data_IF_919667702046
#
_entry.id   IF_919667702046
#
_cell.length_a   1.000
_cell.length_b   1.000
_cell.length_c   1.000
_cell.angle_alpha   90.00
_cell.angle_beta   90.00
_cell.angle_gamma   90.00
#
_symmetry.space_group_name_H-M   'P 1'
#
loop_
_entity.id
_entity.type
_entity.pdbx_description
1 polymer ?
#
# COMPACT_ATOMS: atom_id res chain seq x y z
N UNK A 1 -29.45 -3.68 -22.36
CA UNK A 1 -28.28 -3.81 -20.81
C UNK A 1 -29.32 -5.00 -20.29
N UNK A 2 -28.59 -5.90 -19.91
CA UNK A 2 -29.20 -7.02 -19.07
C UNK A 2 -29.04 -6.56 -17.80
N UNK A 3 -30.12 -7.10 -17.10
CA UNK A 3 -29.80 -6.08 -15.01
C UNK A 3 -28.15 -7.20 -14.92
N UNK A 4 -27.68 -7.90 -15.05
CA UNK A 4 -26.52 -8.79 -14.90
C UNK A 4 -25.48 -7.35 -15.49
N UNK A 5 -25.31 -6.78 -16.75
CA UNK A 5 -25.06 -5.57 -17.22
C UNK A 5 -24.76 -4.75 -16.20
N UNK A 6 -25.65 -3.97 -16.00
CA UNK A 6 -25.89 -2.96 -15.07
C UNK A 6 -25.49 -3.19 -13.87
N UNK A 7 -25.22 -4.30 -13.35
CA UNK A 7 -24.79 -3.99 -11.64
C UNK A 7 -23.56 -4.36 -12.15
N UNK A 8 -22.73 -4.95 -13.16
CA UNK A 8 -21.49 -4.97 -13.17
C UNK A 8 -20.71 -3.77 -13.47
N UNK A 9 -21.23 -2.64 -13.97
CA UNK A 9 -21.12 -1.61 -14.65
C UNK A 9 -21.10 -0.77 -13.23
N UNK A 10 -22.44 -0.48 -12.42
CA UNK A 10 -22.15 -0.07 -11.01
C UNK A 10 -21.28 -0.36 -10.22
N UNK A 11 -20.63 -1.70 -9.95
CA UNK A 11 -19.49 -1.63 -9.60
C UNK A 11 -18.51 -1.35 -10.05
N UNK A 12 -18.27 -1.13 -11.07
CA UNK A 12 -17.01 -0.75 -11.92
C UNK A 12 -17.57 0.89 -11.70
N UNK A 13 -18.47 1.65 -11.52
CA UNK A 13 -18.57 3.12 -11.40
C UNK A 13 -18.35 3.34 -9.89
N UNK A 14 -18.60 2.20 -8.97
CA UNK A 14 -18.24 2.87 -7.86
C UNK A 14 -17.08 2.56 -7.09
N UNK A 15 -16.12 1.38 -7.93
CA UNK A 15 -14.83 1.13 -7.29
C UNK A 15 -14.11 2.75 -8.18
N UNK A 16 -14.36 3.13 -9.17
CA UNK A 16 -13.58 4.52 -9.63
C UNK A 16 -14.23 5.86 -8.63
N UNK A 17 -15.06 5.85 -8.46
CA UNK A 17 -15.83 7.12 -7.84
C UNK A 17 -16.09 7.18 -6.66
N UNK A 18 -16.11 6.32 -5.70
CA UNK A 18 -16.41 5.80 -4.28
C UNK A 18 -15.40 6.43 -3.26
N UNK A 19 -14.14 6.15 -4.07
CA UNK A 19 -13.46 7.57 -2.83
C UNK A 19 -13.41 9.00 -3.23
N UNK A 20 -13.81 9.24 -4.35
CA UNK A 20 -13.75 11.11 -4.24
C UNK A 20 -15.34 11.30 -3.72
N UNK A 21 -16.59 10.81 -3.81
CA UNK A 21 -17.54 10.68 -3.15
C UNK A 21 -17.46 10.83 -1.89
N UNK A 22 -16.81 10.17 -1.11
CA UNK A 22 -16.52 9.52 -0.17
C UNK A 22 -15.64 10.91 0.46
N UNK A 23 -14.42 11.54 -0.19
CA UNK A 23 -13.62 12.43 -0.15
C UNK A 23 -14.44 14.14 0.04
N UNK A 24 -15.66 14.24 -0.82
CA UNK A 24 -16.53 15.58 -1.16
C UNK A 24 -17.39 15.27 0.34
N UNK A 25 -17.78 14.17 0.41
CA UNK A 25 -18.61 14.27 1.79
C UNK A 25 -18.14 14.19 2.98
N UNK A 26 -17.12 13.58 3.15
CA UNK A 26 -15.70 13.82 4.37
C UNK A 26 -15.76 15.54 4.33
N UNK A 27 -15.63 16.44 3.90
CA UNK A 27 -15.16 17.57 3.52
C UNK A 27 -16.56 18.31 4.40
N UNK A 28 -17.84 17.92 3.71
CA UNK A 28 -19.10 18.45 4.16
C UNK A 28 -19.41 18.12 5.88
N UNK A 29 -19.20 16.92 5.80
CA UNK A 29 -19.83 16.10 7.11
C UNK A 29 -18.54 16.41 8.58
N UNK A 30 -17.80 16.29 7.99
CA UNK A 30 -16.47 16.77 8.75
C UNK A 30 -16.30 14.80 9.46
N UNK A 31 -17.12 14.18 9.28
CA UNK A 31 -16.62 12.58 9.79
C UNK A 31 -16.57 11.86 8.49
N UNK A 32 -15.72 11.05 8.91
CA UNK A 32 -15.12 10.03 7.35
C UNK A 32 -16.09 8.60 7.43
N UNK A 33 -16.97 8.37 8.71
CA UNK A 33 -17.84 7.47 8.65
C UNK A 33 -19.00 7.62 8.16
N UNK A 34 -19.74 8.98 8.70
CA UNK A 34 -20.63 9.56 8.27
C UNK A 34 -20.95 9.60 6.76
N UNK A 35 -19.48 9.90 6.20
CA UNK A 35 -19.59 10.16 4.78
C UNK A 35 -19.80 9.07 4.05
N UNK A 36 -19.10 7.73 4.39
CA UNK A 36 -19.38 6.41 3.92
C UNK A 36 -20.42 5.96 3.68
N UNK A 37 -20.95 6.33 5.33
CA UNK A 37 -22.55 5.75 5.12
C UNK A 37 -23.30 6.49 4.11
N UNK A 38 -22.94 7.77 3.87
CA UNK A 38 -24.16 8.62 2.83
C UNK A 38 -23.57 8.19 1.38
N UNK A 39 -22.24 7.39 0.79
CA UNK A 39 -21.50 7.38 0.04
C UNK A 39 -22.29 5.64 -0.66
N UNK A 40 -22.53 4.66 0.83
CA UNK A 40 -23.63 3.94 0.66
C UNK A 40 -25.53 3.92 0.58
N UNK A 41 -25.45 4.66 1.06
CA UNK A 41 -26.65 5.59 0.54
C UNK A 41 -27.32 5.98 -0.86
N UNK A 42 -25.92 6.58 -1.57
CA UNK A 42 -25.91 6.67 -2.68
C UNK A 42 -25.92 5.71 -3.79
N UNK A 43 -25.21 5.00 -3.46
CA UNK A 43 -24.70 3.44 -4.17
C UNK A 43 -26.19 2.60 -3.82
N UNK A 44 -27.01 2.56 -2.84
CA UNK A 44 -28.29 1.64 -2.95
C UNK A 44 -29.37 2.48 -3.58
N UNK A 45 -29.32 4.05 -3.95
CA UNK A 45 -30.31 4.57 -4.61
C UNK A 45 -30.02 4.19 -6.22
N UNK A 46 -28.34 4.22 -6.52
CA UNK A 46 -28.01 3.69 -7.77
C UNK A 46 -28.40 2.27 -8.21
N UNK A 47 -28.16 0.89 -7.28
CA UNK A 47 -29.22 0.00 -7.85
C UNK A 47 -30.45 -0.12 -7.64
N UNK A 48 -31.24 0.51 -7.23
CA UNK A 48 -32.65 0.82 -7.43
C UNK A 48 -33.19 1.29 -8.87
N UNK A 49 -32.02 2.22 -8.65
CA UNK A 49 -32.51 3.10 -10.16
C UNK A 49 -32.25 2.96 -11.66
N UNK A 50 -31.00 2.68 -11.57
CA UNK A 50 -30.15 2.53 -12.97
C UNK A 50 -30.52 0.97 -13.78
N UNK A 51 -31.07 0.18 -12.96
CA UNK A 51 -31.63 -1.08 -13.69
C UNK A 51 -32.83 -0.57 -14.36
N UNK A 52 -33.60 0.25 -14.18
CA UNK A 52 -34.78 1.18 -14.83
C UNK A 52 -34.57 2.14 -16.18
N UNK A 53 -33.57 3.09 -15.42
CA UNK A 53 -33.88 4.48 -15.95
C UNK A 53 -31.99 4.36 -17.02
N UNK A 54 -31.03 3.37 -16.67
CA UNK A 54 -30.37 2.87 -17.53
C UNK A 54 -29.05 3.87 -16.13
N UNK A 55 -27.87 3.47 -16.81
CA UNK A 55 -26.86 4.42 -15.68
C UNK A 55 -26.36 5.82 -17.04
N UNK A 56 -26.37 7.28 -15.94
CA UNK A 56 -26.32 7.85 -16.34
C UNK A 56 -24.95 8.22 -16.98
N UNK A 57 -25.22 9.92 -17.73
CA UNK A 57 -23.67 9.83 -18.50
C UNK A 57 -22.44 10.01 -17.85
N UNK A 58 -22.86 10.90 -16.97
CA UNK A 58 -21.96 11.44 -15.62
C UNK A 58 -22.10 10.70 -14.37
N UNK A 59 -22.03 9.37 -14.12
CA UNK A 59 -22.37 8.52 -13.02
C UNK A 59 -21.78 9.00 -11.82
N UNK A 60 -20.33 9.77 -11.59
CA UNK A 60 -20.14 10.69 -10.47
C UNK A 60 -20.59 11.00 -10.15
N UNK A 61 -21.66 12.39 -11.33
CA UNK A 61 -21.81 13.61 -10.82
C UNK A 61 -23.24 13.06 -10.12
N UNK A 62 -23.81 12.37 -10.67
CA UNK A 62 -25.25 11.76 -9.94
C UNK A 62 -24.87 11.02 -8.92
N UNK A 63 -24.16 10.30 -8.27
CA UNK A 63 -24.02 9.75 -6.54
C UNK A 63 -23.60 10.95 -6.06
N UNK A 64 -22.64 12.13 -6.67
CA UNK A 64 -22.38 13.14 -5.55
C UNK A 64 -24.09 13.49 -5.15
N UNK A 65 -24.49 14.11 -6.32
CA UNK A 65 -25.67 14.85 -5.73
C UNK A 65 -26.93 13.97 -5.25
N UNK A 66 -26.87 12.56 -5.38
CA UNK A 66 -27.86 12.32 -4.22
C UNK A 66 -26.74 12.00 -2.99
N UNK A 67 -25.81 11.93 -2.59
CA UNK A 67 -24.76 11.52 -1.64
C UNK A 67 -24.88 13.50 -0.60
N UNK A 68 -24.75 14.72 -1.69
CA UNK A 68 -25.55 15.13 -0.67
C UNK A 68 -26.99 15.51 -0.35
N UNK A 69 -27.93 15.45 -1.25
CA UNK A 69 -29.52 15.20 -0.51
C UNK A 69 -29.37 14.52 0.51
N UNK A 70 -28.70 13.43 0.41
CA UNK A 70 -28.72 12.35 1.96
C UNK A 70 -27.50 12.71 3.05
N UNK A 71 -26.48 13.96 2.84
CA UNK A 71 -26.00 14.84 4.02
C UNK A 71 -26.56 15.92 4.55
N UNK A 72 -27.51 16.25 3.60
CA UNK A 72 -28.77 17.52 4.21
C UNK A 72 -30.04 17.04 4.94
N UNK A 73 -30.38 15.73 4.66
CA UNK A 73 -31.27 15.27 5.57
C UNK A 73 -31.13 14.79 6.95
N UNK A 74 -29.25 14.27 6.65
CA UNK A 74 -28.76 14.33 7.90
C UNK A 74 -28.52 15.12 8.94
N UNK A 75 -28.32 16.14 8.53
CA UNK A 75 -28.43 17.47 9.46
C UNK A 75 -29.58 17.88 9.98
N UNK A 76 -30.68 18.15 8.69
CA UNK A 76 -32.30 17.92 9.46
C UNK A 76 -32.15 16.92 10.47
N UNK A 77 -32.29 15.79 10.58
CA UNK A 77 -32.23 14.92 11.65
C UNK A 77 -31.73 14.99 12.76
N UNK A 78 -30.54 15.08 12.55
CA UNK A 78 -29.56 15.44 14.31
C UNK A 78 -30.01 16.99 14.44
N UNK A 79 -30.11 17.95 14.07
CA UNK A 79 -31.23 19.12 14.10
C UNK A 79 -32.56 18.83 15.16
N UNK A 80 -33.05 18.26 14.54
CA UNK A 80 -34.00 17.66 15.68
C UNK A 80 -34.03 17.02 16.74
N UNK A 81 -33.23 16.37 16.60
CA UNK A 81 -33.16 15.20 17.45
C UNK A 81 -32.15 16.69 18.75
N UNK A 82 -31.29 17.34 18.55
CA UNK A 82 -31.05 18.48 19.04
C UNK A 82 -31.82 19.15 19.91
N UNK A 83 -32.71 19.26 19.28
CA UNK A 83 -33.85 20.48 19.64
C UNK A 83 -34.99 19.20 20.66
N UNK A 84 -35.16 18.49 19.83
CA UNK A 84 -36.15 17.52 21.54
C UNK A 84 -35.15 17.22 22.72
N UNK A 85 -33.76 16.94 22.16
CA UNK A 85 -33.27 16.97 23.85
C UNK A 85 -32.80 18.00 24.47
N UNK A 86 -32.86 19.28 23.89
CA UNK A 86 -33.21 20.87 24.48
C UNK A 86 -34.23 21.38 25.38
N UNK A 87 -35.41 20.67 24.51
CA UNK A 87 -36.75 20.57 24.93
C UNK A 87 -37.19 19.46 26.34
N UNK A 88 -35.76 18.95 26.60
CA UNK A 88 -36.07 17.59 26.97
C UNK A 88 -35.18 17.39 28.76
N UNK A 89 -34.21 18.96 28.52
CA UNK A 89 -33.51 19.05 29.13
C UNK A 89 -32.93 20.49 29.58
N UNK A 90 -33.51 21.54 30.49
CA UNK A 90 -33.47 22.44 31.18
C UNK A 90 -31.86 23.43 30.47
N UNK A 91 -31.28 24.49 30.02
CA UNK A 91 -30.89 25.62 30.48
C UNK A 91 -29.34 24.68 30.46
N UNK A 92 -28.16 24.58 29.31
CA UNK A 92 -26.53 25.08 29.59
C UNK A 92 -26.49 25.57 28.12
N UNK A 93 -26.85 27.21 27.76
CA UNK A 93 -25.73 27.66 26.70
C UNK A 93 -25.63 27.14 25.37
N UNK A 94 -26.90 27.97 24.63
CA UNK A 94 -26.53 28.33 22.99
C UNK A 94 -25.52 28.80 22.50
N UNK A 95 -24.80 28.51 21.55
CA UNK A 95 -23.98 29.36 21.10
C UNK A 95 -22.87 28.60 20.05
N UNK A 96 -23.17 27.20 19.41
CA UNK A 96 -22.94 27.48 17.53
C UNK A 96 -23.95 27.13 17.30
N UNK A 97 -24.26 28.21 16.10
CA UNK A 97 -25.18 28.12 14.85
C UNK A 97 -24.19 27.49 13.63
N UNK A 98 -23.84 25.77 14.33
CA UNK A 98 -23.39 25.84 12.53
C UNK A 98 -24.45 25.71 11.62
N UNK A 99 -24.28 26.95 11.28
CA UNK A 99 -24.62 26.78 9.94
C UNK A 99 -24.41 26.11 8.64
N UNK A 100 -25.84 25.79 7.79
CA UNK A 100 -25.99 24.53 6.90
C UNK A 100 -25.08 25.02 6.05
N UNK A 101 -23.94 24.42 5.83
CA UNK A 101 -22.11 24.67 5.20
C UNK A 101 -23.59 25.46 3.43
N UNK A 102 -22.93 26.59 2.91
CA UNK A 102 -23.51 26.91 1.67
C UNK A 102 -23.27 25.82 0.70
N UNK A 103 -23.55 24.68 0.28
CA UNK A 103 -23.50 23.95 -0.07
C UNK A 103 -23.35 24.17 -1.54
N UNK A 104 -23.85 25.21 -2.46
CA UNK A 104 -23.33 25.97 -4.22
C UNK A 104 -21.82 25.94 -3.51
N UNK A 105 -21.23 27.11 -2.84
CA UNK A 105 -20.22 27.57 -2.84
C UNK A 105 -19.29 26.51 -2.28
N UNK A 106 -19.18 25.05 -2.24
CA UNK A 106 -18.53 24.07 -1.67
C UNK A 106 -18.30 23.44 -2.88
N UNK A 107 -18.69 23.93 -4.45
CA UNK A 107 -19.02 22.54 -5.20
C UNK A 107 -17.74 23.17 -6.03
N UNK A 108 -17.17 24.49 -6.04
CA UNK A 108 -16.27 24.85 -7.45
C UNK A 108 -14.92 24.49 -6.44
N UNK A 109 -14.35 23.76 -5.71
CA UNK A 109 -12.88 23.86 -5.20
C UNK A 109 -12.42 21.75 -5.29
N UNK A 110 -11.56 22.05 -6.01
CA UNK A 110 -10.66 20.64 -6.68
C UNK A 110 -10.77 19.27 -5.56
N UNK A 111 -11.56 18.82 -6.22
CA UNK A 111 -11.78 17.05 -5.59
C UNK A 111 -10.31 16.67 -5.72
N UNK A 112 -9.26 16.78 -6.24
CA UNK A 112 -8.33 16.62 -5.97
C UNK A 112 -7.67 16.83 -4.21
N UNK A 113 -7.83 18.36 -4.07
CA UNK A 113 -7.78 18.49 -2.44
C UNK A 113 -8.40 17.57 -1.43
N UNK A 114 -9.85 17.32 -1.72
CA UNK A 114 -10.48 16.43 -0.71
C UNK A 114 -10.10 14.94 -1.00
N UNK A 115 -9.93 14.29 -2.43
CA UNK A 115 -9.07 13.11 -1.88
C UNK A 115 -7.52 12.74 -1.58
N UNK A 116 -6.81 13.74 -1.46
CA UNK A 116 -5.69 13.67 -0.66
C UNK A 116 -6.03 14.09 1.15
N UNK A 117 -6.89 14.97 1.22
CA UNK A 117 -7.42 15.18 2.86
C UNK A 117 -7.80 13.45 2.67
N UNK A 118 -8.44 12.89 2.84
CA UNK A 118 -8.71 11.36 2.66
C UNK A 118 -7.77 10.42 2.53
N UNK A 119 -6.85 10.52 2.22
CA UNK A 119 -5.62 9.67 2.27
C UNK A 119 -4.90 9.52 3.72
N UNK A 120 -4.29 11.83 3.31
CA UNK A 120 -4.41 11.92 5.04
C UNK A 120 -4.93 11.57 6.51
N UNK A 121 -6.11 11.39 6.51
CA UNK A 121 -6.91 10.82 7.02
C UNK A 121 -7.22 9.23 6.99
N UNK A 122 -7.07 8.99 6.36
CA UNK A 122 -6.72 7.35 6.55
C UNK A 122 -5.89 7.03 7.14
N UNK A 123 -4.90 7.70 6.80
CA UNK A 123 -3.76 7.05 7.06
C UNK A 123 -2.49 7.94 8.27
N UNK A 124 -3.47 8.30 9.46
CA UNK A 124 -3.75 9.14 10.58
C UNK A 124 -2.26 8.07 11.11
N UNK A 125 -1.42 8.27 11.82
CA UNK A 125 -0.66 7.78 12.65
C UNK A 125 -1.37 7.16 13.49
N UNK A 126 -2.40 8.28 14.60
CA UNK A 126 -3.21 7.47 15.52
C UNK A 126 -3.50 6.13 15.70
N UNK A 127 -3.86 6.25 14.01
CA UNK A 127 -4.59 4.61 14.21
C UNK A 127 -3.48 3.70 13.75
N UNK A 128 -3.53 2.35 14.37
CA UNK A 128 -2.44 1.41 14.07
C UNK A 128 -1.91 0.88 12.74
N UNK A 129 -1.00 0.45 12.66
CA UNK A 129 -0.77 -0.23 10.51
C UNK A 129 -1.54 -0.69 10.48
N UNK A 130 -1.80 -1.73 11.06
CA UNK A 130 -3.20 -2.82 10.35
C UNK A 130 -4.29 -1.86 10.00
N UNK A 131 -4.66 -0.95 11.19
CA UNK A 131 -6.08 -0.47 10.76
C UNK A 131 -6.10 0.94 9.61
N UNK A 132 -4.48 1.55 9.59
CA UNK A 132 -4.76 2.54 8.36
C UNK A 132 -4.72 1.49 7.08
N UNK A 133 -3.65 0.52 7.10
CA UNK A 133 -3.51 -0.18 6.00
C UNK A 133 -5.67 -0.70 5.31
N UNK A 134 -5.92 -1.15 6.60
CA UNK A 134 -7.73 -1.54 6.30
C UNK A 134 -8.21 -0.41 5.43
N UNK A 135 -8.56 0.70 6.39
CA UNK A 135 -9.26 2.04 6.44
C UNK A 135 -8.84 2.50 4.47
N UNK A 136 -7.54 2.47 4.86
CA UNK A 136 -6.94 3.21 2.83
C UNK A 136 -7.17 2.20 2.21
N UNK A 137 -7.12 0.69 1.92
CA UNK A 137 -7.86 0.23 0.97
C UNK A 137 -9.60 -0.13 0.87
N UNK A 138 -10.38 0.13 2.06
CA UNK A 138 -11.75 0.31 2.43
C UNK A 138 -11.99 2.07 1.46
N UNK A 139 -11.51 3.11 1.78
CA UNK A 139 -12.07 4.33 1.83
C UNK A 139 -11.45 5.08 0.13
N UNK A 140 -10.19 4.82 -0.07
CA UNK A 140 -9.34 5.27 -1.14
C UNK A 140 -9.26 3.81 -1.84
N UNK A 141 -8.87 2.98 -1.76
CA UNK A 141 -8.50 1.60 -2.88
C UNK A 141 -10.02 1.01 -2.71
N UNK A 142 -11.39 1.44 -2.39
CA UNK A 142 -12.42 1.37 -2.96
C UNK A 142 -12.86 -0.57 -3.05
N UNK A 143 -12.05 -1.14 -1.87
CA UNK A 143 -11.95 -2.94 -2.04
C UNK A 143 -13.27 -2.75 -0.76
N UNK A 144 -14.23 -4.10 -1.00
CA UNK A 144 -14.64 -4.36 0.10
C UNK A 144 -14.25 -5.18 1.10
N UNK A 145 -14.75 -5.45 2.29
CA UNK A 145 -14.21 -5.73 3.67
C UNK A 145 -13.76 -7.44 3.96
N UNK A 146 -14.67 -7.99 2.44
CA UNK A 146 -14.04 -9.39 2.05
C UNK A 146 -12.96 -9.10 1.29
N UNK A 147 -12.52 -8.61 0.03
CA UNK A 147 -11.49 -8.21 -0.78
C UNK A 147 -10.50 -8.14 0.35
N UNK A 148 -10.56 -7.56 1.11
CA UNK A 148 -9.30 -6.85 2.37
C UNK A 148 -9.02 -7.96 2.84
N UNK A 149 -10.46 -9.13 3.48
CA UNK A 149 -10.09 -10.01 4.34
C UNK A 149 -9.18 -11.12 3.83
N UNK A 150 -9.45 -11.42 2.57
CA UNK A 150 -9.10 -12.65 1.55
C UNK A 150 -7.77 -12.14 1.29
N UNK A 151 -7.38 -10.55 1.04
CA UNK A 151 -5.76 -10.20 0.80
C UNK A 151 -4.89 -10.08 1.58
N UNK A 152 -5.54 -10.32 3.32
CA UNK A 152 -4.32 -10.61 4.22
C UNK A 152 -4.79 -11.37 5.15
N UNK A 153 -5.40 -12.45 4.71
CA UNK A 153 -5.67 -14.01 5.15
C UNK A 153 -6.01 -13.95 6.94
N UNK A 154 -7.43 -12.66 7.15
CA UNK A 154 -7.75 -12.89 7.96
C UNK A 154 -9.09 -12.81 7.86
N UNK A 155 -10.25 -13.02 8.70
CA UNK A 155 -11.53 -13.28 8.87
C UNK A 155 -12.19 -11.78 7.98
N UNK A 156 -13.61 -11.70 7.62
CA UNK A 156 -14.30 -10.32 7.34
C UNK A 156 -14.34 -9.57 8.48
N UNK A 157 -14.63 -10.59 10.03
CA UNK A 157 -15.11 -9.63 10.88
C UNK A 157 -14.51 -8.77 11.50
N UNK A 158 -12.73 -9.53 11.62
CA UNK A 158 -11.73 -8.82 11.93
C UNK A 158 -11.30 -7.69 11.28
N UNK A 159 -11.93 -7.22 9.85
CA UNK A 159 -11.69 -6.48 9.03
C UNK A 159 -12.50 -5.29 9.19
N UNK A 160 -14.07 -5.92 9.47
CA UNK A 160 -14.78 -5.03 9.49
C UNK A 160 -14.79 -4.53 11.20
N UNK A 161 -14.33 -5.15 11.98
CA UNK A 161 -14.13 -4.35 13.40
C UNK A 161 -12.28 -3.51 13.64
N UNK A 162 -11.26 -3.75 12.38
CA UNK A 162 -10.77 -2.46 12.40
C UNK A 162 -11.15 -1.46 11.80
N UNK A 163 -11.97 -1.74 10.88
CA UNK A 163 -12.64 -0.15 10.00
C UNK A 163 -13.48 0.18 11.12
N UNK A 164 -14.08 -0.19 11.57
CA UNK A 164 -15.44 0.40 12.74
C UNK A 164 -14.41 1.36 14.17
N UNK A 165 -13.50 0.53 14.63
CA UNK A 165 -12.72 1.04 15.51
C UNK A 165 -12.05 1.92 15.19
N UNK A 166 -11.16 2.10 13.80
CA UNK A 166 -10.46 3.27 13.12
C UNK A 166 -11.10 4.63 13.38
N UNK A 167 -12.26 4.10 12.34
CA UNK A 167 -13.45 5.33 12.29
C UNK A 167 -13.49 6.12 13.47
N UNK A 168 -14.03 5.32 14.39
CA UNK A 168 -14.20 5.90 15.90
C UNK A 168 -13.01 6.28 16.71
N UNK A 169 -12.11 6.28 16.40
CA UNK A 169 -10.75 6.80 16.92
C UNK A 169 -10.28 8.12 16.25
N UNK A 170 -10.61 8.03 15.03
CA UNK A 170 -10.47 9.19 14.00
C UNK A 170 -11.46 10.47 14.46
N UNK A 171 -12.63 9.82 14.89
CA UNK A 171 -13.87 10.91 15.44
C UNK A 171 -13.40 10.96 16.87
N UNK A 172 -13.24 9.99 17.61
CA UNK A 172 -12.65 10.47 19.25
C UNK A 172 -11.84 11.64 19.40
N UNK A 173 -10.79 11.32 18.85
CA UNK A 173 -9.55 12.18 18.56
C UNK A 173 -9.73 13.49 18.17
N UNK A 174 -10.87 13.92 17.06
CA UNK A 174 -11.29 14.80 16.75
C UNK A 174 -10.10 15.19 15.42
N UNK A 175 -9.47 13.78 14.79
CA UNK A 175 -8.36 14.39 13.91
C UNK A 175 -9.48 15.08 12.31
N UNK A 176 -8.43 16.55 12.40
CA UNK A 176 -9.35 16.73 11.33
C UNK A 176 -9.08 16.70 9.60
N UNK A 177 -10.27 16.73 8.78
CA UNK A 177 -10.09 16.45 7.37
C UNK A 177 -9.48 17.97 6.72
N UNK A 178 -8.16 17.65 6.83
CA UNK A 178 -7.32 18.22 6.29
C UNK A 178 -6.13 17.87 5.85
N UNK A 179 -5.16 18.55 4.50
CA UNK A 179 -3.96 18.41 4.05
C UNK A 179 -3.00 18.94 5.47
N UNK A 180 -2.19 18.38 5.93
CA UNK A 180 -1.39 18.87 6.87
C UNK A 180 -0.22 19.79 6.46
N UNK A 181 0.14 20.15 7.04
CA UNK A 181 0.92 21.49 6.70
C UNK A 181 2.50 22.07 7.26
N UNK A 182 3.16 22.45 7.21
CA UNK A 182 4.07 22.95 8.25
C UNK A 182 5.16 21.88 8.61
N UNK A 183 5.30 21.75 9.77
CA UNK A 183 6.13 20.68 10.89
C UNK A 183 5.49 18.82 10.29
N UNK A 184 3.92 19.27 10.29
CA UNK A 184 3.54 17.91 10.64
C UNK A 184 3.05 17.09 9.21
N UNK A 185 3.56 17.93 7.79
CA UNK A 185 3.61 17.44 6.30
C UNK A 185 4.56 16.54 6.20
N UNK A 186 5.66 16.60 6.70
CA UNK A 186 6.81 14.92 6.52
C UNK A 186 6.31 14.11 6.95
N UNK A 187 6.05 13.82 8.54
CA UNK A 187 5.94 12.53 9.30
C UNK A 187 4.52 12.23 8.66
N UNK A 188 3.75 13.12 8.35
CA UNK A 188 2.13 12.70 8.09
C UNK A 188 2.25 12.02 6.70
N UNK A 189 2.75 12.46 5.11
CA UNK A 189 3.32 12.04 4.68
C UNK A 189 4.16 10.72 4.30
N UNK A 190 4.99 10.49 5.20
CA UNK A 190 6.12 9.14 6.16
C UNK A 190 4.94 7.85 5.86
N UNK A 191 3.77 8.33 6.94
CA UNK A 191 3.16 7.78 7.13
C UNK A 191 1.99 7.14 6.11
N UNK A 192 1.73 7.89 5.10
CA UNK A 192 1.03 7.41 3.97
C UNK A 192 2.06 6.66 2.65
N UNK A 193 2.88 7.39 2.74
CA UNK A 193 4.01 6.48 2.02
C UNK A 193 4.32 4.69 2.47
N UNK A 194 4.55 4.52 3.23
CA UNK A 194 4.63 3.43 4.80
C UNK A 194 3.47 2.29 4.07
N UNK A 195 2.13 3.12 4.37
CA UNK A 195 0.52 2.23 4.16
C UNK A 195 0.39 1.64 2.29
N UNK A 196 1.15 3.13 2.24
CA UNK A 196 0.95 2.06 0.17
C UNK A 196 1.91 1.64 0.32
N UNK A 197 3.20 1.29 0.44
CA UNK A 197 4.15 0.41 0.49
C UNK A 197 4.15 -1.11 1.05
N UNK A 198 3.77 -0.97 2.70
CA UNK A 198 3.18 -2.47 2.86
C UNK A 198 1.81 -2.82 2.01
N UNK A 199 1.33 -2.21 1.83
CA UNK A 199 -0.36 -3.14 0.55
C UNK A 199 0.78 -3.75 -0.79
N UNK A 200 1.69 -2.76 -1.21
CA UNK A 200 2.40 -3.02 -2.08
C UNK A 200 3.80 -4.52 -2.24
N UNK A 201 4.49 -4.48 -0.89
CA UNK A 201 4.69 -5.17 -0.27
C UNK A 201 4.05 -6.77 0.10
N UNK A 202 2.90 -6.82 0.60
CA UNK A 202 2.18 -7.87 1.00
C UNK A 202 1.79 -8.99 -0.47
N UNK A 203 1.43 -7.51 -1.68
CA UNK A 203 1.17 -8.13 -2.88
C UNK A 203 2.04 -8.34 -3.57
N UNK A 204 3.56 -8.23 -3.33
CA UNK A 204 4.34 -8.58 -3.95
C UNK A 204 4.72 -9.87 -3.52
N UNK A 205 5.01 -9.93 -2.24
CA UNK A 205 5.27 -11.38 -1.71
C UNK A 205 4.85 -11.75 -0.40
N UNK A 206 3.90 -12.52 -0.61
CA UNK A 206 2.82 -13.14 0.40
C UNK A 206 3.57 -13.17 1.62
N UNK A 207 3.56 -12.87 3.00
CA UNK A 207 4.19 -13.37 4.40
C UNK A 207 3.29 -14.50 4.83
N UNK A 208 2.09 -15.32 3.66
CA UNK A 208 1.49 -16.19 4.21
C UNK A 208 0.56 -16.93 3.47
N UNK A 209 0.49 -18.18 3.22
CA UNK A 209 -0.56 -18.75 2.85
C UNK A 209 0.40 -19.57 1.58
N UNK A 210 -0.73 -20.12 0.85
CA UNK A 210 0.23 -21.17 -0.55
C UNK A 210 0.66 -20.61 -1.42
N UNK A 211 -0.28 -19.45 -1.54
CA UNK A 211 0.45 -18.46 -2.98
C UNK A 211 1.60 -17.65 -2.87
N UNK A 212 2.54 -16.93 -3.27
CA UNK A 212 3.64 -16.77 -3.47
C UNK A 212 3.24 -14.87 -3.51
N UNK A 213 2.72 -14.57 -4.37
CA UNK A 213 2.28 -13.56 -4.81
C UNK A 213 0.43 -13.09 -4.67
N UNK A 214 0.31 -12.00 -4.40
CA UNK A 214 -1.68 -11.29 -4.55
C UNK A 214 -1.17 -10.32 -5.42
N UNK A 215 -1.61 -10.61 -7.12
CA UNK A 215 -1.41 -9.40 -8.00
C UNK A 215 -1.98 -7.99 -7.61
N UNK A 216 -3.11 -8.65 -7.12
CA UNK A 216 -4.38 -7.53 -6.96
C UNK A 216 -4.52 -6.24 -6.67
N UNK A 217 -3.15 -6.70 -5.25
CA UNK A 217 -2.98 -5.73 -3.84
C UNK A 217 -1.62 -5.14 -4.27
N UNK A 218 -0.87 -5.55 -5.63
CA UNK A 218 0.30 -4.53 -6.41
C UNK A 218 -0.19 -3.93 -6.78
N UNK A 219 -1.41 -4.25 -7.91
CA UNK A 219 -2.57 -2.78 -9.22
C UNK A 219 -2.87 -1.92 -7.92
N UNK A 220 -3.70 -2.13 -6.54
CA UNK A 220 -4.55 -1.61 -6.41
C UNK A 220 -3.06 -0.29 -5.35
N UNK A 221 -1.89 -0.35 -4.86
CA UNK A 221 -0.75 0.03 -4.60
C UNK A 221 -0.78 1.00 -5.25
N UNK A 222 -0.12 0.26 -6.65
CA UNK A 222 0.23 1.11 -7.95
C UNK A 222 -0.55 2.18 -7.84
N UNK A 223 -2.23 1.93 -8.00
CA UNK A 223 -2.93 2.98 -8.31
C UNK A 223 -3.04 4.01 -7.59
N UNK A 224 -2.62 3.67 -6.20
CA UNK A 224 -2.60 4.66 -5.18
C UNK A 224 -1.56 5.51 -5.10
N UNK A 225 -0.23 5.12 -5.11
CA UNK A 225 0.93 5.67 -5.78
C UNK A 225 1.00 6.40 -6.73
N UNK A 226 0.24 6.16 -7.83
CA UNK A 226 0.06 6.95 -9.38
C UNK A 226 -1.13 7.73 -8.58
N UNK A 227 -2.53 8.26 -7.78
CA UNK A 227 -3.02 8.96 -7.58
C UNK A 227 -2.23 10.02 -6.64
N UNK A 228 -1.58 9.34 -5.43
CA UNK A 228 -0.85 10.05 -4.48
C UNK A 228 0.09 11.09 -5.13
N UNK A 229 0.73 10.39 -6.41
CA UNK A 229 1.73 11.44 -7.38
C UNK A 229 1.30 12.32 -8.13
N UNK A 230 -0.07 12.45 -8.38
CA UNK A 230 -0.79 13.46 -9.16
C UNK A 230 -0.99 14.12 -8.23
N UNK A 231 -1.61 14.21 -7.24
CA UNK A 231 -1.79 14.79 -5.71
C UNK A 231 -0.73 15.80 -5.53
N UNK A 232 0.34 15.05 -5.44
CA UNK A 232 1.43 15.74 -4.40
C UNK A 232 2.51 15.46 -5.21
N UNK A 233 2.38 16.20 -6.75
CA UNK A 233 3.68 16.05 -7.62
C UNK A 233 5.34 16.65 -7.07
N UNK A 234 5.07 17.60 -6.38
CA UNK A 234 6.32 18.08 -5.72
C UNK A 234 7.39 17.27 -4.43
N UNK A 235 6.42 16.14 -4.36
CA UNK A 235 7.21 15.43 -3.01
C UNK A 235 8.19 14.50 -3.94
N UNK A 236 9.49 14.31 -3.49
CA UNK A 236 9.95 13.32 -4.29
C UNK A 236 10.21 12.15 -4.14
N UNK A 237 9.99 11.69 -2.65
CA UNK A 237 9.61 10.34 -2.21
C UNK A 237 8.47 9.82 -2.65
N UNK A 238 7.09 10.40 -3.05
CA UNK A 238 5.60 10.04 -3.48
C UNK A 238 6.67 9.69 -4.94
N UNK A 239 6.89 10.45 -6.09
CA UNK A 239 7.66 9.53 -6.67
C UNK A 239 9.18 8.48 -7.13
N UNK A 240 9.83 8.82 -5.58
CA UNK A 240 10.60 7.64 -5.54
C UNK A 240 9.82 6.59 -5.03
N UNK A 241 8.62 6.17 -4.31
CA UNK A 241 7.49 4.86 -4.31
C UNK A 241 7.37 4.69 -5.28
N UNK A 242 6.69 5.21 -6.44
CA UNK A 242 6.10 4.78 -7.44
C UNK A 242 7.01 4.02 -8.53
N UNK A 243 8.36 4.75 -8.28
CA UNK A 243 9.45 4.30 -8.93
C UNK A 243 9.79 2.79 -8.47
N UNK A 244 10.13 2.94 -7.48
CA UNK A 244 10.25 1.42 -6.67
C UNK A 244 8.75 0.21 -7.04
N UNK A 245 7.77 0.95 -7.11
CA UNK A 245 6.29 0.07 -6.97
C UNK A 245 6.95 -0.87 -8.53
N UNK A 246 7.26 0.22 -9.57
CA UNK A 246 6.39 0.25 -10.63
C UNK A 246 7.66 -1.01 -11.21
N UNK A 247 8.71 -0.65 -10.85
CA UNK A 247 10.04 -1.30 -11.45
C UNK A 247 10.00 -2.70 -10.75
N UNK A 248 9.65 -2.80 -9.43
CA UNK A 248 9.56 -4.03 -9.26
C UNK A 248 8.40 -5.34 -9.61
N UNK A 249 7.16 -4.03 -9.99
CA UNK A 249 5.89 -5.07 -10.66
C UNK A 249 6.35 -5.73 -11.54
N UNK A 250 6.97 -4.65 -12.59
CA UNK A 250 7.96 -5.32 -13.94
C UNK A 250 8.09 -6.80 -14.35
N UNK A 251 8.47 -7.42 -13.17
CA UNK A 251 8.85 -8.66 -12.88
C UNK A 251 8.02 -9.84 -12.34
N UNK A 252 6.49 -9.59 -12.77
CA UNK A 252 5.67 -10.03 -11.17
C UNK A 252 5.28 -11.33 -12.28
N UNK A 253 5.51 -11.43 -14.09
CA UNK A 253 5.36 -12.64 -14.64
C UNK A 253 6.68 -13.41 -14.55
N UNK A 254 7.89 -13.31 -14.41
CA UNK A 254 8.84 -13.69 -14.30
C UNK A 254 9.28 -14.36 -12.91
N UNK A 255 8.46 -13.94 -11.49
CA UNK A 255 8.76 -13.99 -10.75
C UNK A 255 8.17 -16.12 -10.34
N UNK A 256 6.92 -16.47 -11.66
CA UNK A 256 6.52 -17.42 -11.08
C UNK A 256 7.01 -18.76 -12.16
N UNK A 257 7.78 -19.56 -12.34
CA UNK A 257 7.44 -21.07 -13.06
C UNK A 257 5.88 -21.34 -13.33
N UNK A 258 6.43 -22.21 -14.46
CA UNK A 258 5.16 -23.06 -15.01
C UNK A 258 4.17 -23.77 -13.88
N UNK A 259 4.68 -24.18 -13.30
CA UNK A 259 3.71 -24.64 -12.13
C UNK A 259 3.71 -23.41 -10.49
N UNK A 260 4.13 -22.22 -10.66
CA UNK A 260 3.92 -21.59 -9.84
C UNK A 260 4.89 -21.81 -8.80
N UNK A 261 5.77 -21.89 -8.83
CA UNK A 261 6.64 -22.20 -7.90
C UNK A 261 7.80 -20.64 -8.30
N UNK A 262 8.24 -20.57 -6.97
CA UNK A 262 9.22 -19.34 -6.87
C UNK A 262 10.16 -19.00 -7.62
N UNK A 263 10.15 -18.00 -8.48
CA UNK A 263 11.86 -17.87 -9.21
C UNK A 263 12.61 -17.06 -8.59
N UNK A 264 14.19 -17.44 -8.26
CA UNK A 264 15.08 -16.45 -7.87
C UNK A 264 15.29 -15.14 -8.99
N UNK A 265 15.70 -13.82 -8.20
CA UNK A 265 15.76 -12.53 -9.08
C UNK A 265 17.16 -13.16 -10.21
N UNK A 266 18.17 -13.93 -9.81
CA UNK A 266 18.92 -13.84 -11.02
C UNK A 266 18.56 -15.13 -12.30
N UNK A 267 17.68 -16.06 -11.70
CA UNK A 267 17.19 -16.94 -12.42
C UNK A 267 16.26 -16.33 -13.19
N UNK A 268 15.26 -15.63 -13.29
CA UNK A 268 14.06 -15.07 -14.09
C UNK A 268 14.66 -14.26 -15.12
N UNK A 269 13.55 -14.90 -16.23
CA UNK A 269 13.39 -14.48 -17.97
C UNK A 269 13.55 -13.05 -17.69
N UNK A 270 14.41 -12.16 -17.66
CA UNK A 270 14.24 -10.17 -18.07
C UNK A 270 13.65 -10.06 -19.68
N UNK A 271 13.56 -11.41 -20.42
CA UNK A 271 12.22 -10.62 -22.06
C UNK A 271 11.08 -10.69 -21.20
N UNK A 272 10.64 -11.43 -20.46
CA UNK A 272 9.18 -11.40 -19.62
C UNK A 272 9.24 -10.38 -18.63
N UNK A 273 10.02 -9.18 -18.44
CA UNK A 273 9.94 -7.80 -17.81
C UNK A 273 8.80 -7.30 -18.70
N UNK A 274 7.86 -6.39 -17.77
CA UNK A 274 7.14 -5.49 -18.26
C UNK A 274 8.21 -3.94 -18.20
N UNK A 275 8.45 -3.78 -20.00
CA UNK A 275 9.10 -2.82 -20.31
C UNK A 275 8.63 -1.28 -20.63
N UNK A 276 6.86 -1.01 -19.76
CA UNK A 276 6.26 -0.50 -19.71
C UNK A 276 6.30 0.15 -18.62
N UNK A 277 6.13 -1.07 -17.40
CA UNK A 277 6.95 -0.14 -15.94
C UNK A 277 8.11 0.08 -15.67
N UNK A 278 8.98 -1.21 -16.45
CA UNK A 278 10.38 -0.22 -15.87
C UNK A 278 10.77 1.36 -16.49
N UNK A 279 9.77 1.26 -17.39
CA UNK A 279 10.03 3.04 -18.47
C UNK A 279 9.70 3.69 -17.72
N UNK A 280 8.10 3.75 -16.95
CA UNK A 280 7.76 4.26 -16.05
C UNK A 280 7.96 4.78 -15.21
N UNK A 281 8.52 3.67 -14.09
CA UNK A 281 9.22 3.73 -13.28
C UNK A 281 10.76 4.59 -13.04
N UNK A 282 11.72 4.06 -14.21
CA UNK A 282 12.89 4.88 -14.17
C UNK A 282 12.52 6.71 -14.50
N UNK A 283 11.32 6.75 -15.05
CA UNK A 283 11.11 7.95 -15.15
C UNK A 283 10.48 8.79 -14.09
N UNK A 284 9.94 8.01 -13.29
CA UNK A 284 9.19 8.61 -11.56
C UNK A 284 10.15 8.52 -11.31
N UNK A 285 11.63 7.66 -11.01
CA UNK A 285 12.80 7.96 -10.44
C UNK A 285 13.70 9.20 -10.60
N UNK A 286 14.01 9.69 -12.36
CA UNK A 286 14.31 10.91 -12.65
C UNK A 286 13.67 12.03 -12.31
N UNK A 287 12.16 11.73 -12.25
CA UNK A 287 11.48 12.85 -11.47
C UNK A 287 11.73 13.09 -9.87
N UNK A 288 11.89 11.96 -8.95
CA UNK A 288 12.61 12.18 -7.34
C UNK A 288 13.90 12.77 -7.15
N UNK A 289 14.64 12.48 -8.44
CA UNK A 289 15.83 13.03 -8.63
C UNK A 289 16.40 14.71 -8.79
N UNK A 290 15.18 15.01 -9.70
CA UNK A 290 15.26 16.33 -10.33
C UNK A 290 14.40 17.48 -9.27
N UNK A 291 13.63 16.65 -8.38
CA UNK A 291 13.03 17.39 -6.93
C UNK A 291 14.29 17.34 -5.87
N UNK A 292 15.60 17.29 -5.74
CA UNK A 292 16.41 16.64 -5.03
C UNK A 292 16.39 15.44 -3.86
N UNK A 293 15.21 14.61 -4.14
CA UNK A 293 14.80 13.28 -3.11
C UNK A 293 16.45 12.41 -3.47
N UNK A 294 17.31 12.35 -4.56
CA UNK A 294 18.04 11.25 -4.82
C UNK A 294 18.48 10.48 -3.51
N UNK A 295 18.41 10.98 -2.65
CA UNK A 295 19.06 10.79 -1.37
C UNK A 295 17.68 9.82 -0.38
N UNK A 296 16.65 9.85 -0.53
CA UNK A 296 15.67 9.38 0.08
C UNK A 296 15.29 8.12 -0.12
N UNK A 297 14.75 7.20 1.24
CA UNK A 297 14.71 6.18 1.10
C UNK A 297 14.10 5.27 0.30
N UNK A 298 12.59 5.76 -0.06
CA UNK A 298 12.47 5.20 -1.48
C UNK A 298 13.02 5.32 -2.68
N UNK A 299 13.71 6.39 -3.09
CA UNK A 299 14.38 7.11 -4.39
C UNK A 299 15.42 6.29 -4.35
N UNK A 300 16.79 6.02 -3.38
CA UNK A 300 17.30 4.98 -2.80
C UNK A 300 16.80 3.16 -3.41
N UNK A 301 16.00 2.92 -2.59
CA UNK A 301 14.77 1.42 -3.17
C UNK A 301 14.87 1.54 -5.01
N UNK A 302 14.64 2.72 -5.34
CA UNK A 302 14.29 2.10 -6.71
C UNK A 302 15.30 2.80 -7.27
N UNK A 303 15.95 3.16 -7.04
CA UNK A 303 17.38 3.14 -7.79
C UNK A 303 18.39 1.85 -7.34
N UNK A 304 18.45 1.04 -6.83
CA UNK A 304 18.81 -0.10 -6.39
C UNK A 304 18.44 -0.97 -7.34
N UNK A 305 16.29 -0.98 -7.69
CA UNK A 305 15.74 -2.11 -8.54
C UNK A 305 15.99 -1.54 -10.13
N UNK A 306 16.43 -0.09 -9.92
CA UNK A 306 16.46 0.32 -11.46
C UNK A 306 17.92 -0.33 -11.69
N UNK A 307 19.01 -0.97 -10.96
CA UNK A 307 20.14 -1.35 -11.48
C UNK A 307 19.94 -2.56 -12.07
N UNK A 308 18.81 -3.51 -11.60
CA UNK A 308 18.64 -4.75 -12.02
C UNK A 308 17.85 -4.63 -13.61
N UNK A 309 17.21 -3.64 -13.58
CA UNK A 309 15.68 -3.43 -14.56
C UNK A 309 16.82 -2.69 -15.73
N UNK A 310 17.93 -1.52 -15.48
CA UNK A 310 18.71 -1.30 -16.82
C UNK A 310 19.69 -2.83 -17.39
N UNK A 311 20.10 -4.07 -16.61
CA UNK A 311 21.07 -4.79 -17.13
C UNK A 311 20.02 -5.58 -17.98
N UNK A 312 20.61 -6.50 -18.71
CA UNK A 312 19.96 -7.42 -20.09
C UNK A 312 19.78 -8.34 -19.45
N UNK A 313 20.99 -8.84 -18.97
CA UNK A 313 21.31 -10.01 -17.86
C UNK A 313 21.67 -10.20 -16.86
N UNK A 314 21.79 -11.04 -15.88
CA UNK A 314 21.82 -11.02 -14.45
C UNK A 314 23.18 -10.48 -14.52
N UNK A 315 24.22 -10.88 -14.90
CA UNK A 315 26.06 -11.23 -14.82
C UNK A 315 26.30 -9.40 -15.31
N UNK A 316 25.28 -8.67 -16.42
CA UNK A 316 25.63 -7.13 -16.30
C UNK A 316 24.57 -6.66 -15.46
N UNK A 317 24.70 -6.72 -14.15
CA UNK A 317 23.85 -6.21 -13.10
C UNK A 317 25.33 -5.67 -12.32
N UNK A 318 25.04 -3.53 -11.74
CA UNK A 318 26.11 -3.44 -11.33
C UNK A 318 25.76 -3.33 -9.85
N UNK A 319 26.40 -4.77 -9.55
CA UNK A 319 26.72 -5.02 -8.55
C UNK A 319 27.36 -3.92 -7.22
N UNK A 320 28.46 -3.26 -7.62
CA UNK A 320 28.83 -2.37 -6.99
C UNK A 320 28.59 -1.07 -6.64
N UNK A 321 27.44 -0.75 -7.73
CA UNK A 321 26.58 0.11 -7.44
C UNK A 321 25.52 0.45 -6.65
N UNK A 322 24.80 -0.97 -6.25
CA UNK A 322 24.01 -1.37 -5.50
C UNK A 322 24.22 -1.66 -4.10
N UNK A 323 25.50 -1.84 -3.91
CA UNK A 323 26.47 -1.73 -2.61
C UNK A 323 26.25 -0.99 -2.17
N UNK A 324 27.06 0.49 -3.02
CA UNK A 324 27.13 1.65 -2.42
C UNK A 324 25.95 2.28 -2.27
N UNK A 325 24.60 2.39 -2.73
CA UNK A 325 23.26 2.37 -2.37
C UNK A 325 22.79 1.99 -1.41
N UNK A 326 23.03 0.82 -1.29
CA UNK A 326 22.84 -0.10 0.51
C UNK A 326 23.24 0.72 1.32
N UNK A 327 24.46 1.27 1.03
CA UNK A 327 25.55 2.29 2.01
C UNK A 327 24.82 3.23 2.59
N UNK A 328 24.79 3.93 1.62
CA UNK A 328 23.69 5.22 1.79
C UNK A 328 22.00 5.12 2.63
N UNK A 329 21.52 3.80 1.99
CA UNK A 329 20.44 3.59 2.94
C UNK A 329 20.20 3.23 4.03
N UNK A 330 21.42 2.19 4.45
CA UNK A 330 21.61 1.76 5.78
C UNK A 330 22.29 3.35 6.99
N UNK A 331 22.66 4.16 6.50
CA UNK A 331 22.79 5.55 7.20
C UNK A 331 21.66 6.01 7.20
N UNK A 332 20.31 5.99 6.12
CA UNK A 332 19.43 6.76 6.38
C UNK A 332 18.53 6.31 7.53
N UNK A 333 18.35 4.68 7.32
CA UNK A 333 17.26 3.55 8.15
C UNK A 333 17.98 2.33 8.24
N UNK A 334 18.56 2.74 9.69
CA UNK A 334 19.23 1.73 10.57
C UNK A 334 18.86 1.04 11.14
N UNK A 335 18.48 -0.44 9.98
CA UNK A 335 17.73 -1.73 9.71
C UNK A 335 18.28 -2.78 9.86
N UNK A 336 18.29 -3.81 10.53
CA UNK A 336 18.90 -5.45 10.46
C UNK A 336 18.37 -5.81 8.70
N UNK A 337 16.80 -5.63 8.45
CA UNK A 337 17.24 -5.99 7.50
C UNK A 337 17.53 -5.67 6.05
N UNK A 338 17.14 -3.98 6.22
CA UNK A 338 18.55 -3.36 5.16
C UNK A 338 20.05 -3.71 5.63
N UNK A 339 20.60 -4.18 6.57
CA UNK A 339 21.56 -4.95 6.32
C UNK A 339 22.36 -5.92 6.32
N UNK A 340 20.94 -7.06 6.22
CA UNK A 340 20.71 -8.29 5.46
C UNK A 340 20.96 -8.15 3.93
N UNK A 341 20.70 -6.91 3.65
CA UNK A 341 19.78 -6.75 2.25
C UNK A 341 21.38 -6.66 1.65
N UNK A 342 22.30 -5.63 2.21
CA UNK A 342 23.75 -4.61 1.95
C UNK A 342 24.00 -6.54 2.04
N UNK A 343 24.61 -7.19 3.10
CA UNK A 343 25.13 -8.07 2.59
C UNK A 343 24.76 -9.35 1.84
N UNK A 344 23.87 -9.17 1.04
CA UNK A 344 23.42 -10.10 -0.23
C UNK A 344 24.27 -8.57 -1.40
N UNK A 345 24.08 -7.71 -1.51
CA UNK A 345 25.13 -6.76 -2.44
C UNK A 345 26.32 -7.13 -2.15
N UNK A 346 27.16 -6.83 -1.24
CA UNK A 346 28.22 -7.10 -0.54
C UNK A 346 28.93 -8.33 -1.45
N UNK A 347 28.53 -9.82 -0.97
CA UNK A 347 28.71 -10.86 -1.65
C UNK A 347 28.72 -11.16 -2.36
N UNK A 348 27.51 -10.04 -3.72
CA UNK A 348 27.79 -9.89 -5.21
C UNK A 348 29.06 -8.94 -5.72
N UNK A 349 29.08 -8.32 -5.06
CA UNK A 349 30.05 -7.08 -5.33
C UNK A 349 31.55 -7.33 -5.22
N UNK A 350 31.63 -8.00 -4.06
CA UNK A 350 33.37 -8.43 -3.72
C UNK A 350 33.44 -9.78 -3.48
N UNK A 351 32.71 -10.78 -3.73
CA UNK A 351 32.76 -12.04 -3.32
C UNK A 351 32.07 -12.43 -2.16
N UNK A 352 31.78 -13.85 -1.71
CA UNK A 352 30.44 -14.34 -0.63
C UNK A 352 31.47 -14.15 0.77
N UNK A 353 32.61 -14.19 0.87
CA UNK A 353 33.11 -13.88 1.72
C UNK A 353 32.58 -12.83 2.83
N UNK A 354 32.94 -11.23 1.60
CA UNK A 354 32.47 -10.37 2.00
C UNK A 354 30.70 -9.91 2.51
N UNK A 355 30.19 -10.74 2.06
CA UNK A 355 28.69 -10.93 2.85
C UNK A 355 28.26 -11.54 3.45
N UNK A 356 29.44 -12.99 3.56
CA UNK A 356 29.01 -13.58 4.79
C UNK A 356 29.29 -12.97 6.25
N UNK A 357 30.61 -12.38 6.23
CA UNK A 357 31.41 -11.19 7.47
C UNK A 357 30.13 -10.23 7.75
N UNK A 358 29.80 -9.83 7.08
CA UNK A 358 28.36 -9.08 7.43
C UNK A 358 27.12 -9.65 8.21
N UNK A 359 26.53 -10.86 7.43
CA UNK A 359 25.36 -11.84 8.09
C UNK A 359 25.99 -12.20 9.32
N UNK A 360 26.98 -12.55 9.53
CA UNK A 360 27.38 -12.87 10.83
C UNK A 360 27.58 -11.92 11.75
N UNK A 361 27.38 -10.75 11.68
CA UNK A 361 27.38 -9.73 12.75
C UNK A 361 25.61 -9.78 12.92
N UNK A 362 24.75 -10.37 12.37
CA UNK A 362 23.30 -10.48 12.11
C UNK A 362 22.67 -11.38 13.11
N UNK A 363 23.53 -12.63 13.09
CA UNK A 363 22.95 -13.93 13.86
C UNK A 363 22.50 -13.73 14.81
N UNK A 364 23.12 -12.65 16.01
CA UNK A 364 22.22 -12.21 17.02
C UNK A 364 21.79 -11.35 17.85
N UNK A 365 21.02 -11.08 16.49
CA UNK A 365 20.19 -9.50 16.32
C UNK A 365 18.22 -10.31 16.74
N UNK A 366 18.06 -10.11 17.63
CA UNK A 366 16.72 -10.28 18.00
C UNK A 366 15.56 -9.97 17.40
N UNK A 367 15.83 -8.86 16.24
CA UNK A 367 14.56 -8.79 15.31
C UNK A 367 14.25 -9.61 14.56
N UNK A 368 15.85 -10.24 13.62
CA UNK A 368 15.76 -11.30 13.05
C UNK A 368 16.05 -12.95 13.78
N UNK A 369 15.85 -13.02 14.81
CA UNK A 369 15.43 -14.39 15.31
C UNK A 369 14.46 -15.35 14.48
N UNK A 370 13.02 -14.69 14.05
CA UNK A 370 12.09 -15.83 13.52
C UNK A 370 11.64 -14.98 12.08
N UNK A 371 13.08 -14.31 11.31
CA UNK A 371 13.10 -14.29 9.83
C UNK A 371 14.02 -14.74 9.44
N UNK A 372 12.86 -15.43 8.59
CA UNK A 372 13.51 -17.11 7.51
C UNK A 372 14.41 -16.04 6.01
N UNK A 373 14.70 -15.28 5.98
CA UNK A 373 15.52 -14.40 5.17
C UNK A 373 17.26 -14.40 5.63
N UNK A 374 17.22 -14.23 7.09
CA UNK A 374 18.47 -14.39 7.35
C UNK A 374 19.17 -15.89 7.21
N UNK A 375 18.79 -16.97 7.52
CA UNK A 375 19.34 -17.94 7.22
C UNK A 375 19.16 -18.49 6.10
N UNK A 376 18.32 -17.98 5.27
CA UNK A 376 18.41 -17.78 3.60
C UNK A 376 19.12 -17.51 3.29
N UNK A 377 19.97 -15.98 3.30
CA UNK A 377 21.22 -15.28 2.92
C UNK A 377 22.25 -16.29 3.25
N UNK A 378 22.82 -16.41 4.60
CA UNK A 378 23.77 -17.67 4.92
C UNK A 378 23.65 -18.58 4.63
N UNK A 379 22.80 -19.04 4.11
CA UNK A 379 23.49 -20.24 3.50
C UNK A 379 23.42 -20.46 2.05
N UNK A 380 22.98 -19.25 1.66
CA UNK A 380 23.13 -18.90 -0.15
C UNK A 380 24.76 -18.87 -0.23
N UNK A 381 25.10 -17.82 0.76
CA UNK A 381 26.72 -17.47 0.93
C UNK A 381 27.37 -18.73 0.92
N UNK A 382 27.10 -19.48 2.56
CA UNK A 382 28.20 -20.81 2.29
C UNK A 382 28.21 -21.32 1.66
N UNK A 383 27.23 -21.62 0.80
CA UNK A 383 26.88 -22.53 -0.68
C UNK A 383 27.83 -22.05 -1.67
N UNK A 384 28.29 -20.97 -1.93
CA UNK A 384 28.78 -20.06 -2.85
C UNK A 384 30.51 -20.40 -2.12
N UNK A 385 30.32 -20.33 -1.21
CA UNK A 385 31.62 -20.44 -0.79
C UNK A 385 32.73 -22.15 -0.23
N UNK A 386 31.49 -23.20 -1.17
CA UNK A 386 31.66 -25.02 -0.77
C UNK A 386 31.19 -25.18 0.63
N UNK A 387 30.77 -24.34 1.30
CA UNK A 387 30.82 -24.58 2.94
C UNK A 387 29.12 -25.95 2.91
N UNK A 388 29.04 -26.96 1.90
CA UNK A 388 27.75 -26.97 1.77
C UNK A 388 26.84 -27.84 3.22
N UNK A 389 27.69 -28.49 3.84
CA UNK A 389 26.64 -28.92 4.99
C UNK A 389 26.12 -28.27 6.52
N UNK A 390 26.96 -26.84 6.16
CA UNK A 390 26.13 -25.47 6.76
C UNK A 390 25.39 -24.66 6.01
N UNK A 391 25.17 -24.56 4.82
CA UNK A 391 24.57 -24.25 3.68
C UNK A 391 23.00 -24.72 4.18
N UNK A 392 23.34 -26.40 3.93
CA UNK A 392 22.24 -27.23 4.06
C UNK A 392 21.48 -26.84 5.81
N UNK A 393 22.18 -26.91 6.63
CA UNK A 393 21.58 -26.58 7.96
C UNK A 393 20.93 -25.02 7.95
N UNK A 394 21.58 -24.06 7.28
CA UNK A 394 20.80 -22.68 7.13
C UNK A 394 19.23 -22.64 6.04
N UNK A 395 19.31 -23.70 5.09
CA UNK A 395 18.26 -24.07 4.39
C UNK A 395 16.85 -24.99 5.27
N UNK A 396 16.88 -25.53 5.68
CA UNK A 396 16.41 -26.30 6.45
C UNK A 396 16.14 -25.49 8.12
N UNK A 397 16.89 -24.58 8.38
CA UNK A 397 16.11 -23.93 9.45
C UNK A 397 15.29 -22.93 8.87
N UNK A 398 15.47 -21.77 7.51
CA UNK A 398 14.49 -21.06 7.29
C UNK A 398 13.24 -21.73 6.63
N UNK A 399 13.86 -22.59 6.06
CA UNK A 399 12.26 -23.47 6.06
C UNK A 399 11.34 -23.80 6.65
N UNK A 400 11.86 -24.21 8.39
CA UNK A 400 11.30 -24.32 9.19
C UNK A 400 10.31 -22.60 10.03
N UNK A 401 11.13 -21.59 9.39
CA UNK A 401 10.78 -20.25 9.56
C UNK A 401 9.42 -19.72 8.87
N UNK A 402 9.48 -20.10 7.51
CA UNK A 402 8.72 -19.74 6.75
C UNK A 402 7.44 -19.91 6.91
N UNK A 403 6.18 -18.87 6.78
CA UNK A 403 4.43 -19.48 6.76
C UNK A 403 4.58 -19.69 5.34
N UNK A 404 4.80 -19.04 3.84
CA UNK A 404 4.74 -19.87 3.27
C UNK A 404 4.75 -20.75 2.57
N UNK A 405 3.12 -21.67 1.85
CA UNK A 405 4.29 -22.89 1.55
C UNK A 405 4.81 -23.08 0.22
N UNK A 406 4.96 -22.13 -1.06
CA UNK A 406 6.12 -22.68 -1.95
C UNK A 406 7.44 -22.03 -1.50
N UNK A 407 7.67 -21.30 -0.84
CA UNK A 407 8.51 -20.65 -0.21
C UNK A 407 9.75 -21.80 0.65
N UNK A 408 9.11 -22.62 1.73
CA UNK A 408 9.30 -23.47 1.81
C UNK A 408 9.68 -24.90 1.10
N UNK A 409 8.94 -25.24 0.10
CA UNK A 409 9.38 -26.16 -1.00
C UNK A 409 10.75 -25.71 -1.35
N UNK A 410 11.00 -24.41 -1.90
CA UNK A 410 11.80 -24.12 -2.38
C UNK A 410 13.15 -23.91 -1.51
N UNK A 411 12.94 -23.94 0.04
CA UNK A 411 14.52 -23.68 0.74
C UNK A 411 14.42 -25.32 1.11
N UNK A 412 13.42 -26.43 0.92
CA UNK A 412 13.93 -27.52 1.15
C UNK A 412 14.77 -27.56 0.15
N UNK A 413 13.97 -27.73 -1.26
CA UNK A 413 15.10 -28.19 -2.43
C UNK A 413 16.27 -27.67 -2.45
N UNK A 414 16.65 -26.93 -1.94
CA UNK A 414 18.06 -25.61 -1.90
C UNK A 414 18.86 -26.57 -0.98
N UNK A 415 18.18 -27.13 0.27
CA UNK A 415 19.08 -27.95 0.88
C UNK A 415 19.56 -28.98 0.87
N UNK A 416 18.34 -29.74 -0.03
CA UNK A 416 18.38 -31.27 -0.30
C UNK A 416 19.73 -30.95 -1.68
N UNK A 417 20.04 -30.04 -2.67
CA UNK A 417 20.93 -29.83 -3.37
C UNK A 417 22.58 -29.85 -2.99
N UNK A 418 22.31 -29.37 -1.34
CA UNK A 418 23.36 -29.27 -0.59
C UNK A 418 24.09 -30.35 0.11
N UNK A 419 23.28 -31.64 -0.42
CA UNK A 419 23.85 -33.03 -0.07
C UNK A 419 23.93 -34.05 -0.91
N UNK A 420 24.25 -33.19 -2.09
CA UNK A 420 24.62 -34.41 -3.33
C UNK A 420 26.30 -33.80 -3.54
#
# INVERSE_FOLDING_TARGET
MTATDTHQAIDAVWRIESPKLIAGLARIVRDIGVAEDLAHDALVAALEQWPESGVPNNPGAWLMATGKHRAIDYFRRNKRVEQKHVELGHELEAEQERAVPDLDAALDDDIGDDLLRLVFTACHPVLSTEARVALTLRMVGGLTTDEIARAFLVSEPTVAQRIVRAKKTLAKEQVPFEVPRGIDRAPRLASVLEVIYLIFNEGYTATAGDDWMRPALCEDALRLGRILAELAPAEPEVHGLVALMEIQASRSRARLGPAGEPVLLLDQNRAQWDRLLIRRGLVALERAERLGGAQGVYALQAAIAACHARARTADETDWKRIAALYVSLAALTPSPVVELNRAVAFGMAYGPQSGLDVVDTLVGEPTLRNYHLLPSVRGDLLKKLGRLGEARQEFERAAALTRNARERTLLLARATACGT
#
